data_IF_305987316653
#
_entry.id   IF_305987316653
#
_cell.length_a   1.000
_cell.length_b   1.000
_cell.length_c   1.000
_cell.angle_alpha   90.00
_cell.angle_beta   90.00
_cell.angle_gamma   90.00
#
_symmetry.space_group_name_H-M   'P 1'
#
loop_
_entity.id
_entity.type
_entity.pdbx_description
1 polymer ?
#
# COMPACT_ATOMS: atom_id res chain seq x y z
N UNK A 1 -22.52 3.53 14.39
CA UNK A 1 -21.82 2.40 13.33
C UNK A 1 -20.70 2.96 12.71
N UNK A 2 -19.57 2.50 13.12
CA UNK A 2 -18.46 2.51 12.66
C UNK A 2 -17.62 1.87 11.30
N UNK A 3 -16.56 2.02 11.21
CA UNK A 3 -16.08 1.27 10.04
C UNK A 3 -14.24 0.31 10.67
N UNK A 4 -14.45 -0.50 10.15
CA UNK A 4 -13.17 -2.19 10.93
C UNK A 4 -12.89 -2.04 9.62
N UNK A 5 -11.62 -2.42 9.57
CA UNK A 5 -10.44 -3.10 8.36
C UNK A 5 -9.19 -3.52 8.61
N UNK A 6 -8.38 -4.82 8.72
CA UNK A 6 -7.36 -4.71 8.79
C UNK A 6 -6.24 -4.18 7.74
N UNK A 7 -4.78 -4.09 8.02
CA UNK A 7 -3.89 -3.56 7.30
C UNK A 7 -2.65 -3.94 8.08
N UNK A 8 -1.74 -4.28 7.15
CA UNK A 8 -0.35 -4.24 7.49
C UNK A 8 0.58 -3.11 7.77
N UNK A 9 1.11 -2.58 8.68
CA UNK A 9 2.32 -1.71 8.72
C UNK A 9 3.43 -2.17 8.05
N UNK A 10 3.54 -1.03 6.89
CA UNK A 10 4.57 -0.98 5.94
C UNK A 10 5.43 0.12 6.14
N UNK A 11 5.57 1.05 7.16
CA UNK A 11 6.63 1.97 7.80
C UNK A 11 6.23 2.49 9.10
N UNK A 12 7.36 2.54 9.65
CA UNK A 12 7.63 3.20 10.84
C UNK A 12 8.74 4.47 10.68
N UNK A 13 8.52 5.30 11.29
CA UNK A 13 9.96 6.12 11.30
C UNK A 13 9.32 7.26 12.55
N UNK A 14 10.37 7.63 13.01
CA UNK A 14 10.47 8.92 13.94
C UNK A 14 10.17 10.16 13.36
N UNK A 15 9.56 11.34 13.94
CA UNK A 15 9.01 12.23 13.14
C UNK A 15 9.20 13.49 14.36
N UNK A 16 9.46 14.44 14.10
CA UNK A 16 9.63 15.94 14.71
C UNK A 16 8.32 17.01 14.23
N UNK A 17 6.89 16.92 14.86
CA UNK A 17 6.56 18.09 14.48
C UNK A 17 6.68 19.41 14.52
N UNK A 18 5.92 20.71 13.84
CA UNK A 18 6.46 21.84 13.98
C UNK A 18 7.24 22.52 15.38
N UNK A 19 6.52 22.45 16.56
CA UNK A 19 6.92 22.75 17.67
C UNK A 19 8.10 21.72 18.31
N UNK A 20 8.84 20.50 17.56
CA UNK A 20 10.16 20.70 18.38
C UNK A 20 9.46 19.14 18.79
N UNK A 21 8.26 18.76 18.85
CA UNK A 21 7.89 17.46 19.74
C UNK A 21 8.42 16.13 19.48
N UNK A 22 8.45 15.24 19.74
CA UNK A 22 9.05 13.93 19.06
C UNK A 22 7.47 13.21 18.76
N UNK A 23 7.52 12.08 17.77
CA UNK A 23 6.83 11.18 17.57
C UNK A 23 6.71 9.77 16.81
N UNK A 24 5.82 9.19 16.07
CA UNK A 24 6.22 8.32 15.58
C UNK A 24 4.71 8.05 14.49
N UNK A 25 5.63 7.79 13.54
CA UNK A 25 4.53 7.95 11.97
C UNK A 25 4.60 6.40 11.57
N UNK A 26 3.19 5.83 11.22
CA UNK A 26 3.18 4.28 11.14
C UNK A 26 2.29 4.73 9.45
N UNK A 27 2.96 4.05 8.29
CA UNK A 27 2.05 3.90 7.44
C UNK A 27 1.75 2.52 7.08
N UNK A 28 0.28 2.02 6.97
CA UNK A 28 -1.04 0.88 6.74
C UNK A 28 -1.14 1.07 5.45
N UNK A 29 -1.05 -0.41 5.07
CA UNK A 29 -1.43 -1.01 3.53
C UNK A 29 -2.21 -1.47 3.56
N UNK A 30 -3.33 -2.31 2.80
CA UNK A 30 -3.92 -3.91 2.26
C UNK A 30 -3.23 -4.16 1.06
N UNK A 31 -3.29 -5.53 1.31
CA UNK A 31 -2.37 -6.28 -0.19
C UNK A 31 -3.89 -6.54 -0.58
N UNK A 32 -4.04 -6.22 -1.75
CA UNK A 32 -5.15 -6.84 -3.06
C UNK A 32 -4.88 -7.33 -4.07
N UNK A 33 -5.42 -8.66 -4.38
CA UNK A 33 -5.73 -8.94 -5.57
C UNK A 33 -5.77 -8.25 -7.03
N UNK A 34 -4.46 -7.75 -7.89
CA UNK A 34 -5.26 -6.98 -8.51
C UNK A 34 -5.82 -8.28 -10.01
N UNK A 35 -6.85 -7.56 -10.47
CA UNK A 35 -7.41 -8.24 -11.44
C UNK A 35 -6.40 -8.46 -12.82
N UNK A 36 -5.97 -9.15 -13.67
CA UNK A 36 -5.00 -9.66 -14.48
C UNK A 36 -5.17 -8.63 -15.44
N UNK A 37 -3.88 -7.68 -15.94
CA UNK A 37 -4.32 -6.77 -17.06
C UNK A 37 -5.29 -7.08 -18.22
N UNK A 38 -6.26 -6.59 -18.64
CA UNK A 38 -7.39 -6.60 -19.54
C UNK A 38 -6.10 -6.34 -20.73
N UNK A 39 -5.71 -6.77 -21.08
CA UNK A 39 -5.15 -6.87 -23.11
C UNK A 39 -6.09 -6.36 -23.22
N UNK A 40 -6.59 -4.94 -23.91
CA UNK A 40 -7.73 -4.71 -24.77
C UNK A 40 -6.62 -5.00 -26.29
N UNK A 41 -7.29 -6.03 -26.83
CA UNK A 41 -6.84 -6.43 -28.25
C UNK A 41 -7.86 -5.47 -28.85
N UNK A 42 -7.48 -4.04 -29.60
CA UNK A 42 -8.24 -3.40 -30.71
C UNK A 42 -8.85 -4.54 -31.67
N UNK A 43 -10.16 -4.85 -30.95
CA UNK A 43 -11.38 -5.81 -32.29
C UNK A 43 -10.62 -5.52 -33.85
N UNK A 44 -9.61 -6.43 -34.61
CA UNK A 44 -9.05 -6.44 -35.75
C UNK A 44 -7.83 -5.45 -35.85
N UNK A 45 -6.83 -5.46 -34.98
CA UNK A 45 -5.42 -5.40 -35.29
C UNK A 45 -4.69 -6.55 -34.65
N UNK A 46 -4.40 -7.79 -34.81
CA UNK A 46 -3.06 -8.20 -34.88
C UNK A 46 -2.16 -7.60 -35.50
N UNK A 47 -1.82 -6.48 -35.09
CA UNK A 47 -0.79 -6.26 -36.41
C UNK A 47 0.72 -7.04 -35.96
N UNK A 48 1.01 -7.44 -37.25
CA UNK A 48 2.54 -7.74 -36.45
C UNK A 48 3.34 -7.70 -36.01
N UNK A 49 3.75 -6.04 -35.72
CA UNK A 49 4.07 -5.36 -34.97
C UNK A 49 3.96 -5.49 -33.45
N UNK A 50 2.43 -5.47 -33.40
CA UNK A 50 2.01 -5.80 -31.76
C UNK A 50 2.28 -7.07 -31.20
N UNK A 51 2.92 -8.21 -31.95
CA UNK A 51 3.60 -9.07 -31.84
C UNK A 51 4.90 -8.98 -31.68
N UNK A 52 5.26 -8.43 -32.08
CA UNK A 52 6.98 -8.04 -32.08
C UNK A 52 7.25 -7.19 -30.65
N UNK A 53 6.28 -6.52 -30.43
CA UNK A 53 6.69 -5.97 -29.18
C UNK A 53 6.28 -6.14 -27.82
N UNK A 54 5.41 -7.28 -27.98
CA UNK A 54 4.88 -7.40 -26.69
C UNK A 54 6.21 -7.85 -25.74
N UNK A 55 6.74 -8.79 -26.37
CA UNK A 55 8.27 -9.60 -25.06
C UNK A 55 8.64 -8.16 -24.50
N UNK A 56 8.69 -6.88 -25.12
CA UNK A 56 9.15 -6.14 -24.77
C UNK A 56 8.35 -5.31 -23.53
N UNK A 57 7.27 -4.88 -23.77
CA UNK A 57 5.95 -4.89 -22.91
C UNK A 57 6.32 -5.03 -21.67
N UNK A 58 6.57 -6.60 -22.03
CA UNK A 58 6.42 -7.52 -20.74
C UNK A 58 7.61 -7.54 -20.10
N UNK A 59 8.67 -7.18 -20.49
CA UNK A 59 10.30 -7.19 -20.06
C UNK A 59 9.97 -5.97 -18.88
N UNK A 60 9.33 -4.80 -19.61
CA UNK A 60 9.21 -3.37 -18.87
C UNK A 60 8.22 -3.44 -17.79
N UNK A 61 7.14 -4.64 -18.23
CA UNK A 61 6.32 -4.07 -16.82
C UNK A 61 6.84 -4.91 -15.66
N UNK A 62 7.53 -5.78 -15.98
CA UNK A 62 8.35 -6.79 -14.62
C UNK A 62 9.39 -5.87 -14.50
N UNK A 63 10.25 -4.79 -14.47
CA UNK A 63 11.19 -4.25 -14.11
C UNK A 63 10.44 -3.31 -13.41
N UNK A 64 9.14 -2.79 -13.38
CA UNK A 64 8.65 -1.79 -12.32
C UNK A 64 8.49 -2.84 -11.01
N UNK A 65 8.89 -1.80 -9.80
CA UNK A 65 8.96 -1.99 -8.06
C UNK A 65 7.80 -2.59 -7.75
N UNK A 66 7.12 -1.11 -8.04
CA UNK A 66 5.46 -1.49 -7.96
C UNK A 66 4.34 -2.45 -8.40
N UNK A 67 4.76 -3.26 -9.24
CA UNK A 67 3.86 -4.14 -10.20
C UNK A 67 4.42 -5.97 -9.57
N UNK A 68 3.96 -6.21 -8.35
CA UNK A 68 3.59 -7.30 -8.53
C UNK A 68 2.71 -8.28 -9.00
N UNK A 69 2.86 -9.07 -10.27
CA UNK A 69 1.79 -9.64 -11.08
C UNK A 69 1.16 -10.04 -10.25
N UNK A 70 -0.25 -9.61 -10.44
CA UNK A 70 -1.49 -10.16 -9.58
C UNK A 70 -1.20 -9.93 -8.12
N UNK A 71 -0.93 -8.67 -7.56
CA UNK A 71 -0.95 -7.96 -6.15
C UNK A 71 -1.12 -6.29 -6.37
N UNK A 72 -1.76 -5.64 -6.34
CA UNK A 72 -1.93 -4.25 -5.78
C UNK A 72 -1.93 -3.83 -4.22
N UNK A 73 -0.47 -2.92 -4.03
CA UNK A 73 -0.94 -2.41 -2.34
C UNK A 73 -1.55 -0.97 -2.31
N UNK A 74 -3.32 -0.99 -1.40
CA UNK A 74 -3.59 0.22 -1.12
C UNK A 74 -3.04 1.13 0.31
N UNK A 75 -2.53 2.10 0.11
CA UNK A 75 -2.83 2.99 1.50
C UNK A 75 -3.63 2.97 2.43
N UNK A 76 -3.90 2.45 3.25
CA UNK A 76 -5.49 2.70 4.00
C UNK A 76 -5.25 3.85 4.91
N UNK A 77 -4.08 3.97 5.95
CA UNK A 77 -4.23 4.53 6.63
C UNK A 77 -2.67 5.08 7.25
N UNK A 78 -2.39 6.61 7.06
CA UNK A 78 -1.33 7.18 7.82
C UNK A 78 -1.20 7.92 9.20
N UNK A 79 -0.82 7.07 10.13
CA UNK A 79 -1.03 7.87 11.54
C UNK A 79 0.01 8.13 12.15
N UNK A 80 -0.18 9.74 12.63
CA UNK A 80 0.88 10.25 13.25
C UNK A 80 0.45 10.11 14.88
N UNK A 81 1.53 9.60 15.65
CA UNK A 81 1.35 9.23 17.31
C UNK A 81 2.61 10.52 17.58
N UNK A 82 1.83 11.43 18.68
CA UNK A 82 2.79 12.06 19.85
C UNK A 82 3.32 10.70 20.56
N UNK A 83 4.70 11.16 21.30
CA UNK A 83 5.49 10.16 21.92
C UNK A 83 4.75 9.79 23.07
N UNK A 84 3.47 10.63 24.14
CA UNK A 84 2.64 10.49 24.76
C UNK A 84 1.78 9.39 24.04
N UNK A 85 1.19 9.39 23.00
CA UNK A 85 0.03 8.04 22.69
C UNK A 85 0.75 7.11 22.20
N UNK A 86 2.21 7.15 21.50
CA UNK A 86 2.88 6.30 21.47
C UNK A 86 3.38 5.02 22.59
N UNK A 87 3.62 5.71 23.31
CA UNK A 87 4.27 4.92 24.94
C UNK A 87 3.13 4.72 25.29
N UNK A 88 1.79 5.20 25.42
CA UNK A 88 0.07 4.12 25.84
C UNK A 88 0.02 2.90 24.87
N UNK A 89 0.37 2.79 24.10
CA UNK A 89 -0.18 1.52 23.21
C UNK A 89 0.94 0.49 23.77
N UNK A 90 -0.36 -0.74 24.50
CA UNK A 90 0.30 -1.75 25.27
C UNK A 90 1.09 -2.91 24.30
N UNK A 91 1.16 -2.46 23.62
CA UNK A 91 1.67 -3.33 22.23
C UNK A 91 2.07 -2.53 20.66
N UNK A 92 3.50 -1.88 20.25
CA UNK A 92 3.62 -1.26 19.94
C UNK A 92 3.81 -1.72 18.61
N UNK A 93 2.94 -1.79 17.73
CA UNK A 93 3.08 -2.14 16.21
C UNK A 93 4.66 -2.29 15.65
N UNK A 94 4.85 -3.28 14.69
CA UNK A 94 5.98 -3.16 14.09
C UNK A 94 5.65 -3.46 12.55
N UNK A 95 6.85 -3.00 11.50
CA UNK A 95 6.84 -3.31 10.29
C UNK A 95 6.77 -5.00 9.85
N UNK A 96 5.28 -5.08 9.21
CA UNK A 96 5.10 -6.67 8.62
C UNK A 96 4.07 -7.57 9.43
N UNK A 97 3.68 -6.29 10.71
CA UNK A 97 2.37 -6.50 11.91
C UNK A 97 1.16 -6.39 10.72
N UNK A 98 0.11 -7.11 11.04
CA UNK A 98 -1.27 -6.87 11.01
C UNK A 98 -2.24 -6.59 11.86
N UNK A 99 -2.70 -5.21 11.89
CA UNK A 99 -3.88 -4.59 13.25
C UNK A 99 -4.63 -4.35 12.24
N UNK A 100 -5.68 -4.23 13.38
CA UNK A 100 -7.16 -4.14 13.03
C UNK A 100 -7.36 -2.43 13.27
N UNK A 101 -7.87 -1.80 11.83
CA UNK A 101 -7.88 -0.24 12.63
C UNK A 101 -9.50 -0.14 12.57
N UNK A 102 -10.05 0.20 13.89
CA UNK A 102 -11.06 0.68 13.96
C UNK A 102 -11.88 2.32 14.09
N UNK A 103 -12.98 2.45 13.62
CA UNK A 103 -13.47 4.18 13.56
C UNK A 103 -14.50 4.27 13.52
N UNK A 104 -15.06 5.11 14.86
CA UNK A 104 -16.58 5.07 15.20
C UNK A 104 -16.44 6.58 15.86
N UNK A 105 -17.75 7.29 15.37
CA UNK A 105 -18.05 8.46 15.96
C UNK A 105 -18.62 8.48 17.21
N UNK A 106 -18.52 9.75 18.23
CA UNK A 106 -18.36 9.99 19.17
C UNK A 106 -19.78 10.07 19.33
#
# INVERSE_FOLDING_TARGET
MGVTFKATVVGKSLVTDPLGNRGVRLDLTEEKEAPPPVIISPEGSTSPLAREVMPVINQVMQSLPFIRPGKVTLQRLTLWLTEDEWERLEQKPEIGDEVEVKISKN
#
